data_IF_196053586663
#
_entry.id   IF_196053586663
#
_cell.length_a   1.000
_cell.length_b   1.000
_cell.length_c   1.000
_cell.angle_alpha   90.00
_cell.angle_beta   90.00
_cell.angle_gamma   90.00
#
_symmetry.space_group_name_H-M   'P 1'
#
loop_
_entity.id
_entity.type
_entity.pdbx_description
1 polymer ?
#
# COMPACT_ATOMS: atom_id res chain seq x y z
N UNK A 1 -0.40 6.94 24.00
CA UNK A 1 -0.49 5.62 25.08
C UNK A 1 0.98 4.33 24.96
N UNK A 2 1.58 3.75 24.23
CA UNK A 2 2.33 2.85 23.61
C UNK A 2 3.76 3.77 24.55
N UNK A 3 3.86 4.86 24.21
CA UNK A 3 5.34 5.18 24.95
C UNK A 3 5.16 6.05 25.95
N UNK A 4 4.18 6.48 26.60
CA UNK A 4 4.01 7.24 27.77
C UNK A 4 3.41 6.13 28.92
N UNK A 5 2.50 5.62 28.54
CA UNK A 5 1.78 4.34 29.14
C UNK A 5 2.33 3.26 29.81
N UNK A 6 3.44 2.45 28.53
CA UNK A 6 3.65 1.31 28.30
C UNK A 6 2.38 0.44 27.67
N UNK A 7 1.61 1.11 27.49
CA UNK A 7 0.56 0.17 26.74
C UNK A 7 1.24 -0.39 25.25
N UNK A 8 1.10 -1.85 25.17
CA UNK A 8 1.81 -2.46 23.96
C UNK A 8 1.19 -2.09 23.10
N UNK A 9 1.61 -1.46 21.77
CA UNK A 9 0.70 -1.62 20.59
C UNK A 9 -0.02 -2.79 19.72
N UNK A 10 0.37 -3.71 20.30
CA UNK A 10 -0.15 -5.51 19.93
C UNK A 10 -0.67 -5.40 20.48
N UNK A 11 -1.84 -5.13 21.85
CA UNK A 11 -2.47 -5.57 22.83
C UNK A 11 -3.45 -6.34 22.67
N UNK A 12 -4.46 -6.25 21.62
CA UNK A 12 -5.08 -7.18 20.67
C UNK A 12 -4.02 -8.25 20.10
N UNK A 13 -3.32 -8.50 19.95
CA UNK A 13 -3.15 -9.49 18.83
C UNK A 13 -2.24 -10.91 20.16
N UNK A 14 -1.23 -9.81 20.98
CA UNK A 14 -0.62 -10.67 21.64
C UNK A 14 -1.35 -11.09 23.50
N UNK A 15 -2.71 -10.91 23.18
CA UNK A 15 -3.05 -10.74 24.70
C UNK A 15 -2.53 -10.52 26.05
N UNK A 16 -1.97 -9.61 25.79
CA UNK A 16 -1.38 -9.20 26.93
C UNK A 16 -1.93 -7.45 27.38
N UNK A 17 -2.86 -7.92 27.70
CA UNK A 17 -3.78 -6.63 29.20
C UNK A 17 -3.29 -5.91 29.70
N UNK A 18 -2.97 -4.49 29.68
CA UNK A 18 -2.56 -3.82 30.58
C UNK A 18 -3.29 -3.84 31.54
N UNK A 19 -2.38 -4.07 33.37
CA UNK A 19 -3.02 -3.63 34.73
C UNK A 19 -3.90 -2.55 34.82
N UNK A 20 -5.22 -2.99 35.68
CA UNK A 20 -6.20 -1.88 35.76
C UNK A 20 -5.55 -1.45 36.65
N UNK A 21 -5.79 0.58 36.22
CA UNK A 21 -5.03 1.23 37.20
C UNK A 21 -6.24 2.15 37.73
N UNK A 22 -6.35 3.00 39.23
CA UNK A 22 -7.31 3.78 39.38
C UNK A 22 -7.25 5.13 39.21
N UNK A 23 -5.88 5.53 39.19
CA UNK A 23 -5.57 6.77 38.04
C UNK A 23 -4.04 6.51 37.18
N UNK A 24 -3.78 7.84 36.55
CA UNK A 24 -3.01 7.82 35.97
C UNK A 24 -2.28 9.37 36.05
N UNK A 25 -1.14 9.02 36.34
CA UNK A 25 -0.44 10.54 37.16
C UNK A 25 0.65 10.68 35.68
N UNK A 26 0.53 11.58 34.58
CA UNK A 26 1.62 12.30 34.14
C UNK A 26 2.51 13.43 34.21
N UNK A 27 3.50 13.14 34.39
CA UNK A 27 4.33 14.50 34.55
C UNK A 27 4.46 15.29 33.47
N UNK A 28 5.51 16.69 33.65
CA UNK A 28 5.98 17.24 32.59
C UNK A 28 6.81 16.34 31.95
N UNK A 29 7.46 15.95 31.51
CA UNK A 29 8.01 14.79 30.56
C UNK A 29 7.12 14.04 29.47
N UNK A 30 6.02 14.44 29.93
CA UNK A 30 4.62 13.84 29.28
C UNK A 30 4.71 14.81 27.92
N UNK A 31 5.06 16.07 27.90
CA UNK A 31 4.82 17.14 26.94
C UNK A 31 5.65 17.16 26.03
N UNK A 32 5.92 16.35 25.33
CA UNK A 32 7.01 15.74 23.89
C UNK A 32 6.49 16.38 22.82
N UNK A 33 7.42 17.29 22.01
CA UNK A 33 7.31 17.92 20.98
C UNK A 33 7.84 16.64 19.86
N UNK A 34 7.28 15.81 18.63
CA UNK A 34 7.22 15.07 17.90
C UNK A 34 8.20 15.91 16.68
N UNK A 35 8.87 15.52 16.09
CA UNK A 35 9.61 15.60 14.87
C UNK A 35 8.55 15.27 13.77
N UNK A 36 8.71 15.81 12.72
CA UNK A 36 7.93 14.86 11.39
C UNK A 36 8.33 13.81 11.25
N UNK A 37 7.56 12.88 10.65
CA UNK A 37 8.00 11.72 10.44
C UNK A 37 8.76 11.30 9.12
N UNK A 38 10.17 10.39 9.38
CA UNK A 38 11.04 10.79 8.37
C UNK A 38 10.14 10.12 7.01
N UNK A 39 9.30 9.30 6.76
CA UNK A 39 8.45 8.65 5.85
C UNK A 39 7.11 9.40 5.54
N UNK A 40 6.59 10.27 4.72
CA UNK A 40 5.00 10.78 4.81
C UNK A 40 4.34 9.77 4.84
N UNK A 41 4.30 9.28 4.08
CA UNK A 41 2.69 7.28 4.41
C UNK A 41 3.51 6.25 4.52
N UNK A 42 3.31 5.79 5.60
CA UNK A 42 4.37 4.39 5.84
C UNK A 42 2.76 3.60 6.56
N UNK A 43 3.16 1.76 6.40
CA UNK A 43 2.01 1.37 6.59
C UNK A 43 1.77 -0.05 6.17
N UNK A 44 0.99 -1.03 5.92
CA UNK A 44 1.38 -2.76 5.70
C UNK A 44 0.36 -2.80 4.85
N UNK A 45 0.47 -3.77 4.10
CA UNK A 45 -0.40 -4.45 3.08
C UNK A 45 -1.08 -5.72 3.55
N UNK A 46 -2.19 -5.92 3.90
CA UNK A 46 -2.88 -7.22 4.25
C UNK A 46 -3.11 -8.11 3.25
N UNK A 47 -2.24 -8.91 2.53
CA UNK A 47 -2.05 -9.27 1.29
C UNK A 47 -2.82 -10.82 1.39
N UNK A 48 -2.89 -11.31 2.11
CA UNK A 48 -3.54 -12.77 2.63
C UNK A 48 -4.74 -13.23 3.57
N UNK A 49 -6.13 -13.59 3.56
CA UNK A 49 -7.04 -13.21 4.03
C UNK A 49 -7.25 -14.55 4.43
N UNK A 50 -7.25 -15.75 4.17
CA UNK A 50 -7.38 -16.85 4.55
C UNK A 50 -6.02 -18.01 4.00
N UNK A 51 -5.72 -18.66 5.25
CA UNK A 51 -7.06 -19.26 6.18
C UNK A 51 -6.95 -18.46 7.20
N UNK A 52 -6.05 -17.71 8.02
CA UNK A 52 -5.64 -16.99 9.29
C UNK A 52 -6.13 -15.66 9.68
N UNK A 53 -6.18 -14.89 8.94
CA UNK A 53 -6.59 -13.25 8.94
C UNK A 53 -8.33 -13.49 8.74
N UNK A 54 -9.00 -13.87 7.93
CA UNK A 54 -10.12 -14.41 7.68
C UNK A 54 -11.08 -15.39 8.81
N UNK A 55 -10.28 -16.09 9.31
CA UNK A 55 -10.80 -17.09 10.29
C UNK A 55 -10.74 -16.47 11.45
N UNK A 56 -9.65 -15.27 11.76
CA UNK A 56 -9.63 -14.40 12.72
C UNK A 56 -10.98 -13.77 12.65
N UNK A 57 -10.96 -12.80 11.96
CA UNK A 57 -12.07 -11.64 11.66
C UNK A 57 -13.60 -12.52 11.55
N UNK A 58 -13.78 -13.45 11.21
CA UNK A 58 -15.29 -14.25 11.49
C UNK A 58 -15.17 -14.33 12.46
N UNK A 59 -14.44 -15.01 13.73
CA UNK A 59 -14.81 -15.44 14.95
C UNK A 59 -14.58 -14.02 15.60
N UNK A 60 -14.17 -13.20 15.56
CA UNK A 60 -13.71 -11.96 16.63
C UNK A 60 -14.93 -11.04 16.32
N UNK A 61 -15.66 -10.75 14.98
CA UNK A 61 -16.15 -9.50 14.08
C UNK A 61 -17.14 -9.64 12.99
N UNK A 62 -17.45 -11.63 13.19
CA UNK A 62 -18.42 -11.80 12.19
C UNK A 62 -17.68 -11.65 10.88
N UNK A 63 -16.72 -11.14 10.26
CA UNK A 63 -16.19 -11.13 9.10
C UNK A 63 -15.08 -9.77 9.19
N UNK A 64 -14.54 -9.97 7.73
CA UNK A 64 -13.68 -8.88 7.04
C UNK A 64 -14.38 -7.52 7.02
N UNK A 65 -14.63 -6.74 8.12
CA UNK A 65 -15.72 -5.85 8.44
C UNK A 65 -15.14 -4.27 8.82
N UNK A 66 -16.19 -2.84 9.11
CA UNK A 66 -15.79 -2.29 9.92
C UNK A 66 -15.43 -2.43 11.08
N UNK A 67 -15.63 -2.77 12.15
CA UNK A 67 -15.38 -3.60 13.32
C UNK A 67 -13.90 -4.23 13.51
N UNK A 68 -13.33 -5.20 12.35
CA UNK A 68 -12.24 -6.10 12.42
C UNK A 68 -11.33 -5.04 12.29
N UNK A 69 -11.69 -3.89 10.67
CA UNK A 69 -10.88 -2.72 10.39
C UNK A 69 -10.24 -2.22 11.49
N UNK A 70 -11.43 -1.43 12.94
CA UNK A 70 -11.05 -0.59 13.71
C UNK A 70 -9.91 -1.20 14.45
N UNK A 71 -9.63 -2.41 14.43
CA UNK A 71 -8.61 -2.95 15.24
C UNK A 71 -7.44 -3.17 14.46
N UNK A 72 -7.33 -2.88 13.05
CA UNK A 72 -6.15 -2.64 12.34
C UNK A 72 -5.79 -1.72 12.53
N UNK A 73 -7.09 -0.16 12.06
CA UNK A 73 -6.26 1.14 12.11
C UNK A 73 -5.63 1.38 13.58
N UNK A 74 -6.47 0.71 14.64
CA UNK A 74 -5.66 0.91 15.99
C UNK A 74 -4.47 0.28 16.10
N UNK A 75 -3.94 -0.55 15.25
CA UNK A 75 -2.90 -1.13 15.12
C UNK A 75 -1.76 -0.54 14.47
N UNK A 76 -2.34 -0.17 13.23
CA UNK A 76 -1.47 1.02 12.32
C UNK A 76 -0.97 2.20 13.32
N UNK A 77 -2.08 3.17 14.17
CA UNK A 77 -1.77 3.98 14.52
C UNK A 77 -0.74 3.84 15.88
N UNK A 78 -1.35 2.92 16.24
CA UNK A 78 -0.19 2.64 17.64
C UNK A 78 1.53 2.24 17.07
N UNK A 79 2.08 2.10 16.04
CA UNK A 79 2.55 1.38 15.85
C UNK A 79 3.31 2.41 14.40
N UNK A 80 2.91 3.47 14.63
CA UNK A 80 3.12 5.40 14.29
C UNK A 80 3.15 4.56 12.76
N UNK A 81 2.17 4.00 12.08
CA UNK A 81 1.79 3.93 10.71
C UNK A 81 0.51 4.99 10.52
N UNK A 82 0.43 5.44 9.33
CA UNK A 82 -0.80 6.08 9.05
C UNK A 82 -0.65 5.41 7.10
N UNK A 83 -1.18 5.08 6.56
CA UNK A 83 -1.21 4.08 5.30
C UNK A 83 -1.51 2.70 5.18
N UNK A 84 -2.39 2.29 4.78
CA UNK A 84 -2.87 0.79 4.59
C UNK A 84 -3.40 0.82 3.35
N UNK A 85 -2.78 -0.48 2.74
CA UNK A 85 -3.79 -1.64 1.51
C UNK A 85 -4.36 -2.34 2.56
N UNK A 86 -5.49 -2.48 2.08
CA UNK A 86 -6.31 -3.59 2.91
C UNK A 86 -6.67 -4.79 2.40
N UNK A 87 -6.93 -5.71 2.67
CA UNK A 87 -7.34 -7.25 2.20
C UNK A 87 -8.68 -6.81 0.89
N UNK A 88 -8.09 -7.70 -0.17
CA UNK A 88 -8.14 -8.08 -1.12
C UNK A 88 -8.88 -9.14 -2.43
N UNK A 89 -8.13 -9.79 -1.45
CA UNK A 89 -8.54 -11.29 -2.72
C UNK A 89 -10.32 -11.78 -2.65
N UNK A 90 -10.62 -11.78 -0.89
CA UNK A 90 -12.03 -12.45 -0.77
C UNK A 90 -12.72 -10.97 -0.26
N UNK A 91 -12.45 -9.95 -0.21
CA UNK A 91 -12.41 -8.97 0.57
C UNK A 91 -13.19 -7.64 -0.48
N UNK A 92 -13.86 -6.93 -0.29
CA UNK A 92 -13.77 -5.52 -0.63
C UNK A 92 -14.06 -4.40 0.14
N UNK A 93 -12.91 -3.38 0.57
CA UNK A 93 -13.21 -3.05 1.93
C UNK A 93 -14.01 -1.49 1.35
N UNK A 94 -14.03 -1.24 0.49
CA UNK A 94 -15.06 0.08 0.27
C UNK A 94 -17.06 -0.56 0.48
N UNK A 95 -16.85 -1.88 0.55
CA UNK A 95 -18.06 -1.98 0.49
C UNK A 95 -18.72 -3.32 1.59
N UNK A 96 -17.64 -3.52 2.16
CA UNK A 96 -17.76 -5.22 3.20
C UNK A 96 -18.61 -4.17 4.64
N UNK A 97 -18.01 -2.91 4.53
CA UNK A 97 -18.01 -2.19 6.30
C UNK A 97 -19.42 -2.05 7.05
N UNK A 98 -20.36 -2.56 6.65
CA UNK A 98 -21.13 -2.81 5.53
C UNK A 98 -21.36 -0.99 4.69
N UNK A 99 -21.84 -1.11 3.48
CA UNK A 99 -21.25 0.00 2.61
C UNK A 99 -20.34 0.57 2.95
N UNK A 100 -20.05 1.92 2.82
CA UNK A 100 -19.00 3.11 3.13
C UNK A 100 -18.49 2.55 4.43
N UNK A 101 -18.99 2.16 5.62
CA UNK A 101 -18.82 2.18 6.40
C UNK A 101 -17.23 2.02 7.14
N UNK A 102 -16.01 1.13 6.47
CA UNK A 102 -14.71 0.89 6.37
C UNK A 102 -14.04 2.32 6.36
N UNK A 103 -13.98 2.71 5.27
CA UNK A 103 -14.16 3.78 4.44
C UNK A 103 -14.07 5.25 5.31
N UNK A 104 -15.35 5.17 6.10
CA UNK A 104 -15.76 6.32 6.83
C UNK A 104 -14.84 6.45 8.42
N UNK A 105 -14.83 4.94 8.59
CA UNK A 105 -14.10 4.73 9.92
C UNK A 105 -12.54 5.13 9.54
N UNK A 106 -12.08 4.65 8.69
CA UNK A 106 -10.50 5.18 8.24
C UNK A 106 -10.25 6.78 8.46
N UNK A 107 -10.92 7.02 7.93
CA UNK A 107 -11.18 9.19 7.80
C UNK A 107 -11.42 9.74 8.99
N UNK A 108 -12.14 9.38 9.89
CA UNK A 108 -12.63 9.59 11.14
C UNK A 108 -11.53 9.17 11.88
N UNK A 109 -10.64 8.56 11.87
CA UNK A 109 -9.42 7.68 12.90
C UNK A 109 -7.91 8.32 12.01
N UNK A 110 -7.94 9.14 10.79
CA UNK A 110 -7.09 9.71 10.28
C UNK A 110 -5.91 8.76 9.72
N UNK A 111 -6.39 7.37 8.87
CA UNK A 111 -5.89 6.83 8.59
C UNK A 111 -5.71 6.70 6.75
N UNK A 112 -4.89 6.95 5.90
CA UNK A 112 -5.25 7.04 4.88
C UNK A 112 -5.25 6.14 4.01
N UNK A 113 -6.19 5.52 3.40
CA UNK A 113 -6.48 4.43 2.24
C UNK A 113 -5.56 4.28 0.70
N UNK A 114 -4.95 3.33 0.78
CA UNK A 114 -4.86 3.01 -1.00
C UNK A 114 -5.12 1.55 -1.13
N UNK A 115 -5.04 1.44 -2.66
CA UNK A 115 -5.70 0.04 -2.71
C UNK A 115 -3.86 -0.49 -3.37
N UNK A 116 -3.96 -2.07 -4.35
CA UNK A 116 -2.74 -2.40 -4.08
C UNK A 116 -2.55 -2.43 -5.70
N UNK A 117 -1.11 -2.68 -6.43
CA UNK A 117 -0.58 -1.76 -7.55
C UNK A 117 -1.86 -2.64 -8.51
N UNK A 118 -2.58 -3.66 -8.18
CA UNK A 118 -3.39 -3.96 -9.75
C UNK A 118 -4.62 -3.66 -8.99
N UNK A 119 -5.13 -2.91 -8.41
CA UNK A 119 -6.33 -2.24 -7.89
C UNK A 119 -6.36 -0.26 -8.19
N UNK A 120 -6.47 -0.32 -9.34
CA UNK A 120 -6.66 1.06 -9.58
C UNK A 120 -7.90 2.15 -9.56
N UNK A 121 -7.59 2.83 -9.28
CA UNK A 121 -8.67 4.09 -8.92
C UNK A 121 -9.99 3.66 -7.96
N UNK A 122 -9.43 3.21 -6.60
CA UNK A 122 -10.09 3.07 -5.69
C UNK A 122 -11.13 2.10 -5.70
N UNK A 123 -10.98 1.02 -6.68
CA UNK A 123 -11.04 -0.63 -6.62
C UNK A 123 -10.95 -1.69 -6.03
N UNK A 124 -11.17 -2.40 -5.84
CA UNK A 124 -11.09 -3.74 -5.32
C UNK A 124 -11.27 -4.78 -6.40
N UNK A 125 -10.08 -5.41 -6.72
CA UNK A 125 -10.26 -6.53 -7.94
C UNK A 125 -11.50 -7.53 -7.86
N UNK A 126 -11.75 -7.90 -6.53
CA UNK A 126 -13.05 -8.50 -6.97
C UNK A 126 -14.23 -8.01 -7.58
N UNK A 127 -14.38 -7.17 -6.98
CA UNK A 127 -15.63 -5.97 -7.48
C UNK A 127 -15.74 -5.65 -8.80
N UNK A 128 -15.30 -5.97 -9.39
CA UNK A 128 -15.40 -6.07 -11.17
C UNK A 128 -15.75 -7.37 -11.17
N UNK A 129 -15.27 -8.53 -11.15
CA UNK A 129 -15.96 -10.20 -11.26
C UNK A 129 -17.05 -10.28 -10.27
N UNK A 130 -17.87 -8.94 -9.34
CA UNK A 130 -18.88 -9.27 -9.57
C UNK A 130 -20.06 -8.43 -10.16
N UNK A 131 -19.27 -7.39 -10.75
CA UNK A 131 -20.30 -6.44 -11.43
C UNK A 131 -20.18 -6.52 -12.95
N UNK A 132 -19.17 -7.15 -14.08
CA UNK A 132 -19.50 -7.46 -15.06
C UNK A 132 -20.11 -8.48 -15.61
N UNK A 133 -20.57 -8.07 -17.17
CA UNK A 133 -21.64 -8.99 -17.66
C UNK A 133 -22.12 -8.35 -19.00
N UNK A 134 -22.00 -9.05 -19.82
CA UNK A 134 -22.99 -8.28 -20.52
C UNK A 134 -23.89 -6.85 -20.83
N UNK A 135 -24.32 -6.77 -19.96
CA UNK A 135 -25.94 -5.94 -19.68
C UNK A 135 -25.18 -5.21 -18.76
N UNK A 136 -24.03 -5.14 -18.15
CA UNK A 136 -23.47 -4.37 -16.96
C UNK A 136 -22.60 -3.32 -17.76
N UNK A 137 -22.73 -2.15 -17.24
CA UNK A 137 -22.13 -0.51 -17.71
C UNK A 137 -21.15 -0.63 -17.51
N UNK A 138 -20.33 -1.82 -16.68
CA UNK A 138 -18.84 -1.58 -16.75
C UNK A 138 -18.32 -3.35 -18.41
N UNK A 139 -19.15 -3.69 -18.74
CA UNK A 139 -18.93 -4.32 -20.03
C UNK A 139 -18.49 -5.78 -19.00
N UNK A 140 -17.88 -6.56 -19.84
CA UNK A 140 -17.47 -7.73 -18.94
C UNK A 140 -15.89 -8.27 -19.79
N UNK A 141 -15.34 -7.74 -20.23
CA UNK A 141 -13.74 -8.63 -20.53
C UNK A 141 -13.17 -7.06 -19.76
N UNK A 142 -12.03 -7.28 -19.04
CA UNK A 142 -10.88 -7.13 -18.18
C UNK A 142 -10.04 -6.69 -18.95
N UNK A 143 -10.15 -5.83 -20.09
CA UNK A 143 -8.92 -5.47 -21.35
C UNK A 143 -9.41 -4.23 -21.55
N UNK A 144 -8.59 -3.20 -21.58
CA UNK A 144 -8.61 -1.83 -21.45
C UNK A 144 -8.58 -1.86 -23.50
N UNK A 145 -8.43 -2.25 -23.86
CA UNK A 145 -7.91 -2.57 -25.69
C UNK A 145 -9.71 -3.19 -26.01
N UNK A 146 -10.17 -3.28 -25.59
CA UNK A 146 -11.61 -4.01 -25.72
C UNK A 146 -12.93 -3.41 -24.39
N UNK A 147 -12.46 -3.06 -23.62
CA UNK A 147 -13.95 -2.63 -22.56
C UNK A 147 -13.05 -1.24 -21.89
N UNK A 148 -12.27 -0.31 -23.11
CA UNK A 148 -11.87 0.84 -22.41
C UNK A 148 -13.65 1.49 -21.62
N UNK A 149 -14.48 1.97 -22.48
CA UNK A 149 -15.81 2.39 -22.08
C UNK A 149 -15.99 2.20 -20.48
N UNK A 150 -15.89 0.74 -19.89
CA UNK A 150 -16.58 -0.17 -19.05
C UNK A 150 -15.41 0.25 -17.90
N UNK A 151 -14.06 -0.54 -18.63
CA UNK A 151 -13.06 0.23 -17.50
C UNK A 151 -13.44 1.34 -17.07
N UNK A 152 -13.60 2.62 -17.77
CA UNK A 152 -12.96 3.96 -17.32
C UNK A 152 -14.29 4.16 -16.45
N UNK A 153 -15.58 3.62 -17.09
CA UNK A 153 -17.19 3.71 -16.49
C UNK A 153 -16.76 3.07 -14.97
N UNK A 154 -15.86 2.15 -14.88
CA UNK A 154 -15.79 1.35 -13.06
C UNK A 154 -14.63 2.07 -12.29
N UNK A 155 -13.64 2.78 -12.63
CA UNK A 155 -12.60 3.54 -12.22
C UNK A 155 -13.25 4.92 -12.07
N UNK A 156 -14.32 5.12 -13.10
CA UNK A 156 -14.67 6.72 -12.28
C UNK A 156 -15.84 6.53 -11.48
N UNK A 157 -16.54 5.33 -10.88
CA UNK A 157 -17.46 5.01 -9.93
C UNK A 157 -16.66 4.72 -8.70
N UNK A 158 -15.12 3.87 -8.64
CA UNK A 158 -14.51 4.02 -7.70
C UNK A 158 -14.13 5.46 -7.19
N UNK A 159 -13.91 5.82 -8.03
CA UNK A 159 -13.34 7.35 -7.54
C UNK A 159 -14.29 8.31 -6.84
N UNK A 160 -15.43 8.36 -7.48
CA UNK A 160 -16.65 9.30 -7.52
C UNK A 160 -17.56 9.04 -5.75
N UNK A 161 -17.23 7.53 -5.53
CA UNK A 161 -17.65 6.70 -4.27
C UNK A 161 -16.25 7.17 -2.98
N UNK A 162 -15.22 7.30 -3.16
CA UNK A 162 -14.14 7.49 -2.54
C UNK A 162 -13.33 8.92 -2.32
N UNK A 163 -14.04 10.09 -3.15
CA UNK A 163 -13.19 11.46 -3.76
C UNK A 163 -13.92 11.97 -2.16
N UNK A 164 -14.69 11.67 -1.20
CA UNK A 164 -15.03 12.34 0.24
C UNK A 164 -13.63 12.17 1.20
N UNK A 165 -13.03 10.99 0.79
CA UNK A 165 -12.30 10.12 1.82
C UNK A 165 -10.49 10.93 1.32
N UNK A 166 -10.12 10.75 2.82
CA UNK A 166 -8.36 10.61 2.01
C UNK A 166 -7.56 9.73 2.02
N UNK A 167 -7.30 9.24 0.57
CA UNK A 167 -6.87 8.57 -0.26
C UNK A 167 -5.28 8.88 -1.18
N UNK A 168 -4.53 7.65 -0.95
CA UNK A 168 -3.90 7.90 -2.43
C UNK A 168 -4.36 7.01 -3.22
N UNK A 169 -4.41 7.52 -4.57
CA UNK A 169 -4.80 6.71 -5.79
C UNK A 169 -3.73 6.23 -6.53
N UNK A 170 -3.87 4.92 -6.46
CA UNK A 170 -3.09 3.58 -7.10
C UNK A 170 -4.13 4.03 -8.76
N UNK A 171 -2.66 4.05 -9.90
CA UNK A 171 -2.80 4.08 -11.05
C UNK A 171 -1.89 2.71 -11.81
N UNK A 172 -2.26 3.19 -13.01
CA UNK A 172 -1.61 1.57 -13.79
C UNK A 172 -3.20 0.95 -13.96
N UNK A 173 -2.50 0.08 -14.53
CA UNK A 173 -3.15 -1.24 -14.85
C UNK A 173 -2.42 -2.70 -14.77
N UNK A 174 -2.54 -4.17 -14.57
CA UNK A 174 -2.60 -5.46 -14.41
C UNK A 174 -3.40 -6.10 -15.17
N UNK A 175 -3.04 -7.19 -15.42
CA UNK A 175 -4.33 -7.65 -16.31
C UNK A 175 -5.06 -8.42 -14.94
N UNK A 176 -6.31 -9.34 -14.86
CA UNK A 176 -6.93 -9.68 -13.76
C UNK A 176 -6.40 -10.56 -13.29
N UNK A 177 -6.53 -10.35 -12.06
CA UNK A 177 -5.56 -11.33 -10.65
C UNK A 177 -5.04 -11.08 -10.66
N UNK A 178 -4.06 -10.01 -10.77
CA UNK A 178 -2.42 -9.60 -11.05
C UNK A 178 -1.74 -10.61 -11.88
N UNK A 179 -1.89 -10.58 -12.86
CA UNK A 179 -1.69 -11.03 -14.16
C UNK A 179 -0.65 -10.09 -14.88
N UNK A 180 0.02 -10.42 -16.22
CA UNK A 180 0.29 -9.40 -17.15
C UNK A 180 -0.99 -8.85 -17.80
N UNK A 181 -0.31 -7.74 -17.91
CA UNK A 181 -1.84 -6.97 -18.53
C UNK A 181 -2.04 -7.30 -20.17
N UNK A 182 -1.44 -8.04 -21.05
CA UNK A 182 -1.26 -8.04 -22.59
C UNK A 182 -0.51 -9.76 -22.16
N UNK A 183 -0.73 -10.44 -23.39
CA UNK A 183 -0.25 -11.50 -23.77
C UNK A 183 1.24 -11.24 -23.93
N UNK A 184 1.65 -12.79 -23.36
CA UNK A 184 3.10 -12.75 -23.06
C UNK A 184 4.18 -12.33 -24.33
N UNK A 185 3.29 -12.32 -25.71
CA UNK A 185 4.22 -12.52 -26.74
C UNK A 185 4.15 -10.95 -26.56
N UNK A 186 3.61 -9.79 -26.02
CA UNK A 186 3.14 -8.51 -26.63
C UNK A 186 4.73 -8.11 -26.27
N UNK A 187 5.07 -7.02 -26.83
CA UNK A 187 6.37 -6.18 -26.95
C UNK A 187 6.34 -5.06 -25.90
N UNK A 188 7.79 -4.65 -25.22
CA UNK A 188 7.49 -3.95 -24.41
C UNK A 188 6.86 -2.27 -25.14
N UNK A 189 7.01 -2.18 -26.23
CA UNK A 189 6.50 -0.93 -26.66
C UNK A 189 5.00 -1.05 -26.93
N UNK A 190 4.00 -2.15 -26.82
CA UNK A 190 2.67 -2.27 -26.77
C UNK A 190 2.37 -2.01 -24.93
N UNK A 191 2.61 -2.88 -24.34
CA UNK A 191 2.81 -2.55 -23.20
C UNK A 191 2.74 -1.13 -22.54
N UNK A 192 3.36 -0.73 -23.21
CA UNK A 192 3.84 1.53 -22.50
C UNK A 192 2.85 2.05 -23.24
N UNK A 193 2.59 1.43 -24.72
CA UNK A 193 1.26 2.41 -25.11
C UNK A 193 0.28 2.23 -24.63
N UNK A 194 0.04 1.14 -24.90
CA UNK A 194 -1.31 0.70 -23.91
C UNK A 194 -1.41 1.67 -22.08
N UNK A 195 -0.79 1.85 -21.56
CA UNK A 195 -0.55 1.82 -20.47
C UNK A 195 -0.34 3.60 -20.10
N UNK A 196 0.34 4.12 -21.52
CA UNK A 196 0.34 5.53 -21.55
C UNK A 196 -1.31 6.14 -21.92
N UNK A 197 -2.16 5.69 -22.52
CA UNK A 197 -3.71 5.66 -22.48
C UNK A 197 -4.15 5.45 -21.42
N UNK A 198 -4.12 4.59 -20.43
CA UNK A 198 -4.27 3.79 -19.20
C UNK A 198 -4.45 4.95 -18.31
N UNK A 199 -3.22 5.48 -18.10
CA UNK A 199 -2.88 6.55 -17.18
C UNK A 199 -3.36 8.19 -17.60
N UNK A 200 -3.51 8.26 -18.37
CA UNK A 200 -3.83 9.50 -19.81
C UNK A 200 -5.59 9.72 -18.62
N UNK A 201 -6.10 8.27 -19.17
CA UNK A 201 -7.35 8.00 -19.08
C UNK A 201 -7.86 7.98 -17.47
N UNK A 202 -6.78 8.12 -16.76
CA UNK A 202 -7.01 8.01 -15.08
C UNK A 202 -6.77 8.88 -14.46
N UNK A 203 -5.74 9.61 -15.23
CA UNK A 203 -5.74 11.49 -15.29
C UNK A 203 -6.61 12.02 -15.50
N UNK A 204 -7.32 11.70 -16.27
CA UNK A 204 -8.57 12.81 -16.59
C UNK A 204 -9.70 12.98 -15.76
N UNK A 205 -10.04 11.56 -15.43
CA UNK A 205 -11.15 11.02 -14.35
C UNK A 205 -10.44 11.48 -13.10
N UNK A 206 -10.01 11.53 -12.87
CA UNK A 206 -9.39 11.96 -11.23
C UNK A 206 -9.31 13.48 -11.61
N UNK A 207 -9.32 14.19 -12.33
CA UNK A 207 -8.74 15.83 -12.62
C UNK A 207 -11.09 15.90 -12.33
N UNK A 208 -11.79 15.43 -13.01
CA UNK A 208 -12.94 15.55 -13.08
C UNK A 208 -14.08 14.84 -11.88
N UNK A 209 -13.62 13.89 -11.03
CA UNK A 209 -13.95 13.64 -10.33
C UNK A 209 -13.84 13.87 -8.81
N UNK A 210 -12.51 13.89 -8.52
CA UNK A 210 -11.77 14.35 -7.42
C UNK A 210 -11.19 15.68 -7.07
N UNK A 211 -10.19 16.01 -8.29
CA UNK A 211 -10.29 17.08 -7.45
C UNK A 211 -9.31 17.93 -9.33
N UNK A 212 -9.92 18.83 -9.87
CA UNK A 212 -9.40 19.24 -10.98
C UNK A 212 -7.88 19.69 -11.32
N UNK A 213 -7.03 20.13 -9.64
CA UNK A 213 -6.14 19.98 -9.80
C UNK A 213 -5.24 18.55 -9.05
N UNK A 214 -4.34 17.93 -10.29
CA UNK A 214 -4.02 17.00 -9.72
C UNK A 214 -2.89 16.97 -8.96
N UNK A 215 -2.43 17.95 -8.76
CA UNK A 215 -1.04 18.39 -7.62
C UNK A 215 -1.76 17.90 -6.14
N UNK A 216 -2.87 18.15 -6.04
CA UNK A 216 -3.73 18.46 -4.73
C UNK A 216 -4.07 16.60 -4.44
N UNK A 217 -3.97 15.83 -5.36
CA UNK A 217 -4.32 14.61 -5.21
C UNK A 217 -3.02 13.52 -4.98
N UNK A 218 -2.80 12.89 -3.96
CA UNK A 218 -1.94 11.66 -3.59
C UNK A 218 -2.34 11.15 -4.69
N UNK A 219 -0.98 10.29 -5.61
CA UNK A 219 -0.75 9.31 -6.51
C UNK A 219 0.07 8.43 -6.29
N UNK A 220 0.04 7.16 -6.57
CA UNK A 220 1.25 6.29 -6.91
C UNK A 220 0.77 5.58 -7.88
N UNK A 221 2.13 4.95 -8.68
CA UNK A 221 2.30 3.83 -9.31
C UNK A 221 3.29 3.13 -8.99
N UNK A 222 2.64 1.70 -9.04
CA UNK A 222 3.91 0.69 -8.15
C UNK A 222 4.63 -0.07 -9.53
N UNK A 223 5.80 -0.24 -9.41
CA UNK A 223 6.80 -0.61 -10.76
C UNK A 223 6.98 -2.21 -10.04
N UNK A 224 5.90 -3.01 -10.30
CA UNK A 224 5.90 -4.61 -9.41
C UNK A 224 5.93 -5.31 -11.01
N UNK A 225 6.79 -6.71 -10.66
CA UNK A 225 7.03 -7.29 -11.40
C UNK A 225 7.55 -6.95 -13.08
N UNK A 226 6.58 -7.10 -14.18
CA UNK A 226 7.30 -6.48 -15.60
C UNK A 226 6.82 -5.08 -15.74
N UNK A 227 6.07 -4.41 -14.57
CA UNK A 227 5.34 -3.10 -14.91
C UNK A 227 7.21 -2.30 -14.67
N UNK A 228 7.97 -2.48 -13.81
CA UNK A 228 9.65 -2.24 -13.83
C UNK A 228 10.11 -1.68 -15.23
N UNK A 229 10.19 -3.47 -15.89
CA UNK A 229 10.59 -2.98 -17.28
C UNK A 229 10.09 -1.58 -18.29
N UNK A 230 8.73 -2.11 -17.77
CA UNK A 230 7.65 -0.76 -18.60
C UNK A 230 8.26 0.41 -18.75
N UNK A 231 8.36 0.68 -17.29
CA UNK A 231 8.93 2.27 -16.72
C UNK A 231 10.29 2.70 -17.30
N UNK A 232 11.07 1.35 -17.33
CA UNK A 232 12.99 2.22 -17.80
C UNK A 232 12.58 1.44 -19.11
N UNK A 233 11.88 0.83 -19.40
CA UNK A 233 11.92 0.64 -21.21
C UNK A 233 13.20 0.03 -21.63
N UNK A 234 13.85 -0.01 -22.61
CA UNK A 234 15.25 -0.73 -23.30
C UNK A 234 15.26 -0.19 -24.61
N UNK A 235 15.94 -1.08 -25.41
CA UNK A 235 16.62 -0.37 -26.78
C UNK A 235 15.08 -0.02 -27.72
N UNK A 236 14.53 -0.92 -28.03
CA UNK A 236 13.57 -1.07 -28.37
C UNK A 236 11.93 0.02 -27.64
N UNK A 237 12.27 0.35 -27.06
CA UNK A 237 11.27 1.44 -26.05
C UNK A 237 11.39 2.28 -24.80
N UNK A 238 11.71 3.18 -25.42
CA UNK A 238 12.03 4.75 -24.52
C UNK A 238 11.09 4.57 -22.65
N UNK A 239 10.18 3.66 -22.97
CA UNK A 239 9.17 2.93 -20.91
C UNK A 239 8.44 4.53 -21.29
N UNK A 240 8.51 4.75 -19.18
CA UNK A 240 7.32 5.62 -18.72
C UNK A 240 8.45 6.64 -17.96
N UNK A 241 9.72 6.04 -17.97
CA UNK A 241 10.51 7.08 -17.06
C UNK A 241 9.91 8.45 -17.18
N UNK A 242 9.97 9.18 -18.49
CA UNK A 242 9.94 10.55 -19.07
C UNK A 242 8.35 10.97 -19.05
N UNK A 243 7.56 10.18 -18.83
CA UNK A 243 5.99 9.98 -19.41
C UNK A 243 5.49 10.95 -17.92
N UNK A 244 4.97 12.42 -19.25
CA UNK A 244 3.95 13.44 -18.53
C UNK A 244 2.96 13.17 -17.94
N UNK A 245 2.20 11.90 -17.94
CA UNK A 245 1.26 11.21 -17.42
C UNK A 245 1.25 10.86 -16.21
N UNK A 246 2.86 10.86 -15.90
CA UNK A 246 3.60 10.44 -14.36
C UNK A 246 3.75 11.92 -13.41
N UNK A 247 3.51 12.94 -13.71
CA UNK A 247 4.45 13.90 -13.50
C UNK A 247 3.16 14.20 -12.12
N UNK A 248 4.39 14.22 -10.77
CA UNK A 248 3.19 14.36 -9.65
C UNK A 248 2.94 13.59 -9.38
N UNK A 249 3.28 12.21 -9.74
CA UNK A 249 2.56 10.13 -9.29
C UNK A 249 3.86 9.84 -8.25
N UNK A 250 3.96 9.91 -7.40
CA UNK A 250 4.78 9.30 -6.68
C UNK A 250 4.81 7.66 -7.53
N UNK A 251 6.54 7.34 -7.44
CA UNK A 251 6.84 5.94 -8.21
C UNK A 251 7.15 4.87 -7.28
N UNK A 252 6.48 4.19 -7.18
CA UNK A 252 6.72 2.95 -5.94
C UNK A 252 7.65 1.86 -6.45
N UNK A 253 8.70 1.84 -6.35
CA UNK A 253 9.49 0.73 -6.22
C UNK A 253 8.88 -0.97 -5.45
N UNK A 254 9.91 -1.87 -6.18
CA UNK A 254 9.52 -2.84 -5.26
C UNK A 254 11.13 -3.77 -4.77
N UNK A 255 10.99 -4.79 -3.82
CA UNK A 255 11.76 -5.55 -3.75
C UNK A 255 11.87 -6.94 -4.53
N UNK A 256 12.36 -8.11 -4.36
CA UNK A 256 12.24 -9.08 -5.18
C UNK A 256 11.15 -10.10 -4.25
N UNK A 257 10.07 -9.75 -3.93
CA UNK A 257 9.33 -10.67 -3.04
C UNK A 257 10.37 -11.14 -2.27
N UNK A 258 11.55 -11.14 -1.78
CA UNK A 258 12.02 -12.11 -0.81
C UNK A 258 13.10 -10.85 0.17
N UNK A 259 12.52 -9.13 0.09
CA UNK A 259 13.20 -8.14 1.08
C UNK A 259 14.39 -7.81 0.11
N UNK A 260 14.59 -8.19 -0.67
CA UNK A 260 15.96 -7.76 -1.61
C UNK A 260 15.45 -6.19 -2.50
N UNK A 261 15.87 -4.96 -2.42
CA UNK A 261 15.40 -3.86 -3.38
C UNK A 261 16.05 -4.02 -4.60
N UNK A 262 15.16 -4.36 -5.91
CA UNK A 262 15.53 -4.34 -7.23
C UNK A 262 16.22 -3.03 -7.48
N UNK A 263 15.51 -2.19 -7.49
CA UNK A 263 16.48 -1.05 -7.44
C UNK A 263 15.73 0.08 -7.01
N UNK A 264 17.15 1.31 -7.01
CA UNK A 264 17.07 2.59 -6.28
C UNK A 264 16.70 3.73 -7.66
N UNK A 265 16.44 5.15 -7.17
CA UNK A 265 16.43 6.23 -7.96
C UNK A 265 17.86 6.30 -8.37
N UNK A 266 18.07 6.60 -9.22
CA UNK A 266 19.68 7.72 -9.88
C UNK A 266 19.61 8.49 -9.64
N UNK A 267 20.78 9.55 -9.56
CA UNK A 267 20.68 10.74 -9.10
C UNK A 267 19.46 11.81 -9.54
N UNK A 268 19.24 11.77 -11.00
CA UNK A 268 18.65 12.49 -12.12
C UNK A 268 17.30 11.99 -11.88
N UNK A 269 16.65 10.62 -11.57
CA UNK A 269 15.70 10.40 -10.81
C UNK A 269 14.95 11.08 -9.51
N UNK A 270 16.11 11.16 -8.97
CA UNK A 270 15.49 12.09 -7.22
C UNK A 270 14.68 13.15 -7.44
N UNK A 271 15.13 13.97 -8.90
CA UNK A 271 14.24 15.27 -9.00
C UNK A 271 12.79 15.11 -9.53
N UNK A 272 12.32 13.83 -9.39
CA UNK A 272 10.70 13.73 -10.17
C UNK A 272 9.90 14.15 -8.33
N UNK A 273 9.05 15.32 -8.94
CA UNK A 273 8.39 15.91 -8.74
C UNK A 273 7.00 15.34 -7.20
N UNK A 274 6.77 13.59 -8.01
CA UNK A 274 6.09 12.57 -7.59
C UNK A 274 6.56 12.06 -6.49
N UNK A 275 8.00 12.12 -5.97
CA UNK A 275 8.86 11.54 -5.18
C UNK A 275 9.11 9.94 -5.72
N UNK A 276 9.53 9.02 -4.38
CA UNK A 276 9.33 7.60 -4.52
C UNK A 276 9.21 6.97 -3.47
N UNK A 277 8.19 5.57 -3.19
CA UNK A 277 8.41 4.62 -2.26
C UNK A 277 8.71 3.28 -2.83
N UNK A 278 8.47 2.71 -1.57
CA UNK A 278 8.68 1.07 -1.67
C UNK A 278 8.10 0.13 -1.13
N UNK A 279 7.12 -0.47 -2.39
CA UNK A 279 7.30 -1.79 -1.62
C UNK A 279 7.75 -2.97 -1.24
N UNK A 280 7.57 -3.32 0.27
CA UNK A 280 8.49 -4.38 0.65
C UNK A 280 8.19 -5.77 1.08
N UNK A 281 8.63 -6.74 1.45
CA UNK A 281 7.58 -8.13 1.62
C UNK A 281 8.49 -8.71 3.01
N UNK A 282 7.67 -8.47 4.01
CA UNK A 282 7.63 -9.60 4.86
C UNK A 282 7.31 -10.83 4.89
N UNK A 283 6.39 -11.34 4.16
CA UNK A 283 5.46 -12.12 3.47
C UNK A 283 5.38 -12.37 2.14
N UNK A 284 5.49 -13.81 1.58
CA UNK A 284 5.11 -13.91 0.34
C UNK A 284 4.07 -15.11 0.24
N UNK A 285 3.20 -14.66 -0.48
CA UNK A 285 2.37 -16.29 -0.96
C UNK A 285 2.40 -16.15 -2.34
N UNK A 286 2.77 -17.60 -2.80
CA UNK A 286 2.60 -17.99 -4.02
C UNK A 286 4.18 -18.55 -4.58
N UNK A 287 4.41 -18.46 -6.01
CA UNK A 287 5.32 -19.24 -6.48
C UNK A 287 6.55 -18.39 -6.78
N UNK A 288 7.74 -18.74 -7.14
CA UNK A 288 7.98 -20.15 -6.99
C UNK A 288 8.24 -20.27 -5.76
N UNK A 289 7.84 -20.02 -4.42
CA UNK A 289 8.22 -20.38 -3.21
C UNK A 289 8.06 -19.11 -2.12
N UNK A 290 6.70 -19.52 -1.30
CA UNK A 290 5.99 -18.75 -0.11
C UNK A 290 7.06 -19.32 0.92
N UNK A 291 6.83 -17.74 1.74
CA UNK A 291 7.17 -17.89 3.09
C UNK A 291 6.01 -17.76 3.69
N UNK A 292 4.71 -17.57 3.87
CA UNK A 292 3.82 -16.93 4.42
C UNK A 292 3.93 -17.82 5.98
N UNK A 293 3.24 -17.50 7.51
CA UNK A 293 3.09 -17.36 8.02
C UNK A 293 4.74 -18.01 9.31
N UNK A 294 5.85 -18.10 8.66
CA UNK A 294 7.01 -18.35 9.72
C UNK A 294 7.72 -17.04 10.01
N UNK A 295 7.22 -16.18 9.97
CA UNK A 295 7.98 -14.74 10.62
C UNK A 295 9.45 -14.94 10.61
N UNK A 296 9.96 -14.96 8.99
CA UNK A 296 11.34 -15.07 8.84
C UNK A 296 12.27 -13.81 8.78
N UNK A 297 11.35 -12.59 8.81
CA UNK A 297 12.12 -11.18 9.28
C UNK A 297 12.94 -11.16 9.01
N UNK A 298 14.01 -10.92 8.85
CA UNK A 298 15.19 -10.88 9.30
C UNK A 298 15.81 -9.10 9.59
N UNK A 299 15.97 -8.93 10.59
CA UNK A 299 15.36 -7.40 11.05
C UNK A 299 16.54 -6.31 10.17
N UNK A 300 18.40 -6.80 10.50
CA UNK A 300 19.54 -6.82 9.76
C UNK A 300 19.03 -6.35 8.28
N UNK A 301 18.30 -7.31 7.84
CA UNK A 301 18.32 -6.98 6.07
C UNK A 301 17.19 -5.85 6.23
N UNK A 302 16.28 -5.61 6.83
CA UNK A 302 15.34 -4.71 6.74
C UNK A 302 15.46 -3.57 7.05
N UNK A 303 16.65 -3.30 8.10
CA UNK A 303 17.19 -2.07 7.99
C UNK A 303 18.18 -1.71 6.86
N UNK A 304 19.13 -2.64 6.36
CA UNK A 304 19.54 -2.49 5.18
C UNK A 304 19.27 -1.72 3.98
N UNK A 305 18.28 -2.53 3.70
CA UNK A 305 17.77 -2.26 2.42
C UNK A 305 16.41 -0.85 2.20
N UNK A 306 16.00 -1.00 3.45
CA UNK A 306 15.05 0.38 4.15
C UNK A 306 15.98 1.38 3.90
N UNK A 307 16.40 1.69 5.07
CA UNK A 307 17.81 2.69 5.15
C UNK A 307 18.44 3.24 3.60
N UNK A 308 18.91 2.33 3.02
CA UNK A 308 19.59 2.20 1.51
C UNK A 308 18.33 2.75 0.67
N UNK A 309 17.11 2.61 0.70
CA UNK A 309 16.26 3.22 -0.05
C UNK A 309 15.94 4.81 0.50
N UNK A 310 15.95 5.41 1.64
CA UNK A 310 15.95 6.67 2.36
C UNK A 310 17.02 7.36 1.55
N UNK A 311 18.00 7.10 1.59
CA UNK A 311 19.53 7.77 1.28
C UNK A 311 19.23 7.78 -0.31
N UNK A 312 18.62 7.17 -0.98
CA UNK A 312 18.47 6.86 -2.41
C UNK A 312 16.90 7.73 -2.63
N UNK A 313 16.43 8.58 -1.18
CA UNK A 313 15.61 9.33 -1.90
C UNK A 313 13.87 8.72 -1.87
N UNK A 314 13.75 7.65 -1.58
CA UNK A 314 12.23 7.05 -1.27
C UNK A 314 12.29 7.02 0.18
N UNK A 315 11.66 8.09 0.14
CA UNK A 315 10.87 9.09 1.29
C UNK A 315 9.21 9.16 1.88
N UNK A 316 8.16 9.06 0.20
CA UNK A 316 7.20 9.41 0.61
C UNK A 316 6.43 8.40 0.72
N UNK A 317 6.49 7.13 0.47
CA UNK A 317 5.11 6.05 0.79
C UNK A 317 6.47 4.22 0.80
N UNK A 318 6.00 4.06 2.29
CA UNK A 318 6.72 2.71 2.39
C UNK A 318 5.28 2.09 2.68
N UNK A 319 5.61 0.70 2.16
CA UNK A 319 4.23 -0.29 2.40
C UNK A 319 4.85 -1.27 2.43
N UNK A 320 4.83 -2.25 3.28
CA UNK A 320 5.55 -3.78 3.98
C UNK A 320 3.93 -4.30 3.61
N UNK A 321 4.12 -5.51 2.74
CA UNK A 321 3.52 -6.92 3.00
C UNK A 321 3.64 -7.68 4.07
N UNK A 322 2.67 -7.70 4.70
CA UNK A 322 2.57 -8.58 5.96
C UNK A 322 1.78 -9.95 5.95
N UNK A 323 1.34 -10.31 4.60
CA UNK A 323 0.01 -11.60 4.36
C UNK A 323 -0.45 -11.28 5.05
N UNK A 324 -1.16 -12.26 6.19
CA UNK A 324 -2.15 -12.17 7.05
C UNK A 324 -2.06 -11.54 8.37
N UNK A 325 -0.70 -10.67 8.25
CA UNK A 325 -0.24 -9.81 9.61
C UNK A 325 0.41 -11.22 10.86
N UNK A 326 -0.63 -12.64 11.34
CA UNK A 326 0.22 -13.20 12.21
C UNK A 326 1.39 -13.50 11.96
N UNK A 327 2.40 -13.48 12.76
CA UNK A 327 3.86 -13.84 12.84
C UNK A 327 4.71 -12.56 12.33
N UNK A 328 3.59 -11.60 11.66
CA UNK A 328 4.81 -10.42 11.46
C UNK A 328 5.18 -9.20 12.21
N UNK A 329 4.30 -9.65 13.12
CA UNK A 329 4.16 -7.85 14.32
C UNK A 329 5.10 -7.60 14.57
N UNK A 330 6.67 -8.21 14.59
CA UNK A 330 7.55 -8.15 15.43
C UNK A 330 8.45 -6.95 14.26
N UNK A 331 8.56 -8.16 13.10
CA UNK A 331 9.11 -6.77 11.93
C UNK A 331 8.17 -5.71 11.58
N UNK A 332 7.50 -5.53 11.46
CA UNK A 332 6.09 -4.91 11.17
C UNK A 332 6.35 -3.90 12.25
N UNK A 333 6.87 -3.81 13.64
CA UNK A 333 6.84 -2.56 14.45
C UNK A 333 8.34 -1.80 13.99
N UNK A 334 9.36 -2.83 13.71
CA UNK A 334 10.68 -2.16 13.41
C UNK A 334 10.31 -1.40 11.80
N UNK A 335 9.88 -2.26 11.33
CA UNK A 335 10.12 -1.53 10.12
C UNK A 335 9.06 0.05 10.11
N UNK A 336 7.96 0.06 10.69
CA UNK A 336 7.14 1.68 10.92
C UNK A 336 8.15 2.43 12.24
N UNK A 337 8.36 1.81 13.01
CA UNK A 337 9.43 2.64 13.61
C UNK A 337 10.68 3.11 12.98
N UNK A 338 11.40 2.53 12.04
CA UNK A 338 12.43 2.85 11.55
C UNK A 338 11.66 3.85 9.82
N UNK A 339 11.16 3.73 9.55
CA UNK A 339 9.91 4.44 8.55
C UNK A 339 9.53 6.43 9.49
N UNK A 340 9.43 5.88 10.70
CA UNK A 340 8.91 7.38 11.60
C UNK A 340 10.06 8.31 11.80
N UNK A 341 11.55 7.34 12.33
CA UNK A 341 12.38 7.76 12.73
C UNK A 341 14.01 6.76 12.39
N UNK A 342 14.29 7.69 11.04
CA UNK A 342 15.58 7.23 10.34
C UNK A 342 16.65 7.66 11.03
N UNK A 343 17.09 9.10 12.07
CA UNK A 343 17.35 9.43 12.65
C UNK A 343 18.17 8.55 13.69
N UNK A 344 16.67 7.84 14.39
CA UNK A 344 16.78 7.14 15.30
C UNK A 344 16.99 5.39 15.06
N UNK A 345 16.67 5.00 14.49
CA UNK A 345 16.47 3.62 13.65
C UNK A 345 17.69 3.16 12.73
N UNK A 346 17.62 4.04 11.67
CA UNK A 346 18.57 3.72 10.45
C UNK A 346 20.30 4.13 10.94
N UNK A 347 20.98 4.08 11.99
CA UNK A 347 22.09 4.37 12.85
C UNK A 347 23.24 3.46 11.91
N UNK A 348 24.37 4.02 11.62
CA UNK A 348 25.41 3.93 11.09
C UNK A 348 25.56 2.18 10.68
N UNK A 349 25.20 1.32 11.74
CA UNK A 349 25.63 0.18 11.76
C UNK A 349 24.40 -1.23 11.82
N UNK A 350 24.10 -2.32 11.35
CA UNK A 350 23.22 -3.19 11.73
C UNK A 350 23.15 -3.70 13.31
N UNK A 351 23.72 -3.04 14.07
CA UNK A 351 24.06 -3.23 15.64
C UNK A 351 22.51 -2.57 15.65
N UNK A 352 22.15 -1.66 15.85
CA UNK A 352 20.63 -1.25 16.15
C UNK A 352 19.62 -2.19 16.12
N UNK A 353 19.81 -2.70 15.57
CA UNK A 353 18.45 -4.26 15.55
C UNK A 353 18.66 -5.13 16.16
N UNK A 354 19.63 -5.36 17.15
CA UNK A 354 19.89 -6.15 18.40
C UNK A 354 19.67 -5.17 19.39
N UNK A 355 19.06 -3.70 19.20
CA UNK A 355 18.99 -2.90 20.93
C UNK A 355 17.47 -3.09 20.28
N UNK A 356 17.07 -3.06 19.40
CA UNK A 356 15.55 -3.36 19.22
C UNK A 356 14.78 -4.38 19.80
#
# INVERSE_FOLDING_TARGET
>A
LSELLGVSPLIHWNHVWPAKRDSIVLDESANVTTKEPSVRYRGFFINDEWPAFGTWAEKHFGGINAKCYAQIFELLLRLKGNYLWPAMWASNFSLDGPGLASAQLADDMGVVMGTSHHEPCMRAGVEYGMMRGKDSPYGDAWSFLENEKGISKFWEDGLKRNALFENVITMGMRGENDTAILEKESTVEENVKLLRNVLRTQNRLIRENVNCNLAKVPRVMVLFTEVEGFFYGGKESEGLLHEPELDGVTIMLSDNNQGATRTLPTKEMRGHKGGYGMYYHMDMHGGPMAFEWIGSTYLPKVWEQMTAAYEYGVRDIWVTNVGDLATQEYGLSFFLDLAYDIEKWGGQDAAITKQY
#
